data_IF_358705133488
#
_entry.id   IF_358705133488
#
_cell.length_a   1.000
_cell.length_b   1.000
_cell.length_c   1.000
_cell.angle_alpha   90.00
_cell.angle_beta   90.00
_cell.angle_gamma   90.00
#
_symmetry.space_group_name_H-M   'P 1'
#
loop_
_entity.id
_entity.type
_entity.pdbx_description
1 polymer ?
#
# COMPACT_ATOMS: atom_id res chain seq x y z
N UNK A 1 -22.11 17.07 0.78
CA UNK A 1 -21.90 17.71 2.01
C UNK A 1 -22.16 16.21 2.54
N UNK A 2 -20.84 15.96 3.28
CA UNK A 2 -20.20 14.37 4.27
C UNK A 2 -20.66 14.82 6.03
N UNK A 3 -21.80 13.99 6.55
CA UNK A 3 -21.80 14.20 7.35
C UNK A 3 -20.78 12.72 8.66
N UNK A 4 -19.93 13.30 9.17
CA UNK A 4 -18.87 12.36 9.57
C UNK A 4 -18.80 12.45 11.32
N UNK A 5 -18.28 11.43 11.96
CA UNK A 5 -17.95 10.97 13.08
C UNK A 5 -17.59 12.14 13.92
N UNK A 6 -17.14 11.89 15.40
CA UNK A 6 -16.60 13.41 15.98
C UNK A 6 -15.10 13.83 15.78
N UNK A 7 -14.52 12.74 15.28
CA UNK A 7 -13.52 13.13 14.74
C UNK A 7 -12.75 12.58 13.14
N UNK A 8 -12.53 13.24 12.30
CA UNK A 8 -12.46 13.51 10.88
C UNK A 8 -11.09 13.82 10.62
N UNK A 9 -10.33 13.29 9.51
CA UNK A 9 -8.95 13.56 8.87
C UNK A 9 -9.23 13.75 7.60
N UNK A 10 -9.25 15.13 7.19
CA UNK A 10 -8.98 15.59 5.24
C UNK A 10 -6.88 15.82 5.27
N UNK A 11 -6.96 14.53 4.23
CA UNK A 11 -5.66 14.66 3.76
C UNK A 11 -5.37 14.72 2.09
N UNK A 12 -4.75 15.58 2.07
CA UNK A 12 -4.71 16.41 0.89
C UNK A 12 -3.39 15.44 -0.29
N UNK A 13 -3.77 14.56 -0.57
CA UNK A 13 -2.35 13.98 -1.58
C UNK A 13 -2.33 14.20 -2.98
N UNK A 14 -1.36 14.47 -3.49
CA UNK A 14 -0.75 15.02 -4.73
C UNK A 14 0.81 14.04 -5.07
N UNK A 15 0.75 12.81 -6.02
CA UNK A 15 1.64 12.14 -6.47
C UNK A 15 1.95 11.88 -8.33
N UNK A 16 3.09 12.05 -8.33
CA UNK A 16 3.44 12.17 -10.12
C UNK A 16 3.38 10.69 -10.07
N UNK A 17 2.05 10.41 -10.38
CA UNK A 17 1.94 9.20 -11.38
C UNK A 17 1.88 9.48 -12.95
N UNK A 18 2.76 9.06 -13.54
CA UNK A 18 3.20 10.10 -14.71
C UNK A 18 2.78 8.77 -15.51
N UNK A 19 1.61 7.39 -15.64
CA UNK A 19 1.28 6.58 -16.23
C UNK A 19 -0.13 6.03 -15.56
N UNK A 20 -1.15 5.64 -16.51
CA UNK A 20 -2.18 4.59 -16.47
C UNK A 20 -1.78 3.45 -17.10
N UNK A 21 -2.24 2.56 -16.29
CA UNK A 21 -1.37 0.71 -16.72
C UNK A 21 -2.29 0.37 -17.53
N UNK A 22 -2.28 0.02 -18.70
CA UNK A 22 -2.94 -0.54 -19.29
C UNK A 22 -2.80 -1.34 -19.99
N UNK A 23 -3.58 -2.81 -19.75
CA UNK A 23 -3.69 -4.13 -20.53
C UNK A 23 -2.22 -4.67 -19.73
N UNK A 24 -2.66 -5.95 -18.88
CA UNK A 24 -2.47 -7.41 -18.25
C UNK A 24 -3.42 -8.19 -19.52
N UNK A 25 -2.84 -9.95 -19.90
CA UNK A 25 -3.58 -10.85 -20.50
C UNK A 25 -2.86 -11.77 -20.42
N UNK A 26 -3.52 -13.18 -19.93
CA UNK A 26 -3.26 -14.23 -19.83
C UNK A 26 -2.19 -14.75 -19.18
N UNK A 27 -2.17 -15.38 -17.67
CA UNK A 27 -1.19 -16.61 -17.37
C UNK A 27 -2.21 -17.67 -16.63
N UNK A 28 -2.00 -18.82 -16.34
CA UNK A 28 -2.82 -20.25 -17.14
C UNK A 28 -2.58 -20.23 -14.76
N UNK A 29 -3.89 -20.94 -14.51
CA UNK A 29 -4.13 -20.60 -13.00
C UNK A 29 -3.83 -22.04 -11.81
N UNK A 30 -3.26 -21.79 -10.90
CA UNK A 30 -3.13 -22.55 -9.71
C UNK A 30 -3.40 -22.07 -8.31
N UNK A 31 -4.76 -22.09 -8.03
CA UNK A 31 -5.13 -21.49 -7.39
C UNK A 31 -4.89 -21.46 -5.83
N UNK A 32 -5.15 -20.47 -5.00
CA UNK A 32 -6.06 -20.56 -3.70
C UNK A 32 -5.23 -19.86 -2.42
N UNK A 33 -6.19 -19.15 -1.26
CA UNK A 33 -5.81 -18.79 0.01
C UNK A 33 -5.16 -17.41 0.40
N UNK A 34 -5.22 -16.12 0.89
CA UNK A 34 -6.52 -15.45 0.64
C UNK A 34 -6.50 -13.86 1.69
N UNK A 35 -6.30 -12.84 0.96
CA UNK A 35 -4.94 -11.62 1.39
C UNK A 35 -4.72 -11.69 2.76
N UNK A 36 -3.37 -11.54 3.34
CA UNK A 36 -3.37 -11.95 4.06
C UNK A 36 -1.21 -12.14 3.61
N UNK A 37 -0.61 -12.75 4.50
CA UNK A 37 0.57 -13.66 4.35
C UNK A 37 0.02 -15.01 4.11
N UNK A 38 1.04 -15.77 2.98
CA UNK A 38 0.55 -17.51 2.65
C UNK A 38 0.76 -17.78 3.90
N UNK A 39 0.27 -19.29 4.37
CA UNK A 39 -0.42 -19.86 5.92
C UNK A 39 -0.06 -21.67 5.06
N UNK A 40 -0.02 -22.44 5.94
CA UNK A 40 -0.13 -23.45 5.94
C UNK A 40 1.28 -24.33 5.89
N UNK A 41 1.24 -25.56 5.81
CA UNK A 41 2.47 -26.72 6.02
C UNK A 41 3.09 -26.41 4.87
N UNK A 42 3.16 -25.75 3.68
CA UNK A 42 4.28 -24.56 2.98
C UNK A 42 5.14 -23.66 3.34
N UNK A 43 4.36 -23.19 3.81
CA UNK A 43 4.64 -21.50 4.39
C UNK A 43 5.97 -20.64 5.28
N UNK A 44 6.34 -21.99 6.51
CA UNK A 44 7.47 -21.73 7.28
C UNK A 44 8.71 -21.96 5.92
N UNK A 45 8.65 -22.19 5.20
CA UNK A 45 9.37 -22.90 4.50
C UNK A 45 9.49 -22.19 3.26
N UNK A 46 8.44 -21.60 2.78
CA UNK A 46 8.50 -19.97 1.55
C UNK A 46 8.55 -18.80 2.08
N UNK A 47 8.60 -18.54 3.62
CA UNK A 47 9.32 -17.61 3.96
C UNK A 47 10.30 -16.89 4.24
N UNK A 48 10.41 -16.00 3.44
CA UNK A 48 12.19 -15.51 3.77
C UNK A 48 12.82 -15.15 4.97
N UNK A 49 13.88 -15.52 5.30
CA UNK A 49 15.09 -15.53 6.31
C UNK A 49 14.53 -14.11 7.09
N UNK A 50 13.82 -13.57 8.36
CA UNK A 50 14.33 -12.49 8.52
C UNK A 50 15.84 -12.02 9.37
N UNK A 51 16.64 -12.86 9.63
CA UNK A 51 18.32 -12.70 10.48
C UNK A 51 18.95 -12.34 9.32
N UNK A 52 18.64 -12.53 7.67
CA UNK A 52 19.77 -12.04 6.58
C UNK A 52 18.98 -11.54 5.52
N UNK A 53 19.82 -10.53 4.49
CA UNK A 53 19.21 -9.89 3.43
C UNK A 53 18.18 -10.63 2.29
N UNK A 54 17.44 -10.08 2.05
CA UNK A 54 16.71 -11.12 0.24
C UNK A 54 18.20 -10.70 -0.80
N UNK A 55 18.80 -11.59 -1.06
CA UNK A 55 19.57 -10.93 -2.42
C UNK A 55 19.15 -10.83 -3.71
N UNK A 56 19.11 -9.63 -4.48
CA UNK A 56 19.04 -9.55 -5.48
C UNK A 56 19.46 -9.13 -6.22
N UNK A 57 19.28 -9.07 -8.32
CA UNK A 57 20.42 -8.38 -9.47
C UNK A 57 19.28 -8.29 -9.93
N UNK A 58 19.64 -7.43 -11.14
CA UNK A 58 19.25 -6.50 -12.24
C UNK A 58 19.79 -7.68 -12.96
N UNK A 59 18.80 -8.16 -14.21
CA UNK A 59 19.04 -8.39 -15.91
C UNK A 59 19.43 -7.18 -16.21
N UNK A 60 20.09 -7.28 -17.85
CA UNK A 60 20.56 -5.94 -18.42
C UNK A 60 19.47 -5.82 -19.28
N UNK A 61 18.44 -6.28 -19.45
CA UNK A 61 17.24 -6.13 -20.53
C UNK A 61 17.04 -4.56 -19.38
N UNK A 62 16.67 -4.59 -18.31
CA UNK A 62 16.10 -3.52 -17.33
C UNK A 62 16.88 -1.77 -17.36
N UNK A 63 16.31 -0.88 -17.80
CA UNK A 63 17.08 0.21 -18.05
C UNK A 63 17.15 1.00 -16.30
N UNK A 64 18.28 1.50 -16.43
CA UNK A 64 19.20 2.18 -15.62
C UNK A 64 18.09 3.11 -14.35
N UNK A 65 16.89 3.47 -14.92
CA UNK A 65 16.24 4.42 -14.33
C UNK A 65 14.87 3.61 -13.91
N UNK A 66 14.54 2.60 -14.62
CA UNK A 66 13.86 1.22 -13.82
C UNK A 66 14.93 0.55 -12.33
N UNK A 67 16.09 0.25 -12.44
CA UNK A 67 17.07 -0.34 -11.68
C UNK A 67 16.91 0.71 -10.01
N UNK A 68 16.93 2.17 -10.27
CA UNK A 68 16.75 3.46 -9.23
C UNK A 68 15.42 3.09 -8.68
N UNK A 69 13.76 2.89 -9.49
CA UNK A 69 12.59 2.42 -8.87
C UNK A 69 13.19 1.26 -8.06
N UNK A 70 13.50 0.29 -8.41
CA UNK A 70 13.75 -0.92 -7.55
C UNK A 70 14.19 -0.70 -6.41
N UNK A 71 15.74 0.15 -6.62
CA UNK A 71 16.47 0.46 -5.12
C UNK A 71 15.77 1.40 -4.40
N UNK A 72 14.89 2.36 -4.87
CA UNK A 72 13.99 2.93 -4.12
C UNK A 72 12.91 2.51 -3.33
N UNK A 73 12.07 1.18 -3.70
CA UNK A 73 11.10 0.39 -3.44
C UNK A 73 11.63 -0.74 -2.47
N UNK A 74 13.41 -1.48 -2.54
CA UNK A 74 13.26 -2.06 -1.76
C UNK A 74 13.65 -1.04 -0.56
N UNK A 75 14.63 -0.19 -1.17
CA UNK A 75 15.15 0.99 0.22
C UNK A 75 13.57 1.31 1.54
N UNK A 76 12.38 1.49 0.89
CA UNK A 76 11.27 2.07 1.37
C UNK A 76 10.89 0.54 2.36
N UNK A 77 10.97 -0.30 1.82
CA UNK A 77 10.32 -1.68 2.53
C UNK A 77 11.62 -1.84 4.02
N UNK A 78 12.89 -1.60 3.80
CA UNK A 78 13.72 -1.74 4.60
C UNK A 78 13.50 -0.65 5.92
N UNK A 79 13.24 0.44 5.13
CA UNK A 79 13.21 1.48 5.89
C UNK A 79 12.00 1.57 7.22
N UNK A 80 10.92 0.73 6.80
CA UNK A 80 9.75 0.83 8.09
C UNK A 80 9.62 -1.10 8.22
N UNK A 81 10.36 -1.97 7.61
CA UNK A 81 9.90 -3.32 8.14
C UNK A 81 11.41 -3.77 8.76
N UNK A 82 11.42 -4.89 9.50
CA UNK A 82 13.05 -5.78 9.69
C UNK A 82 13.30 -6.20 8.55
N UNK A 83 12.91 -6.42 7.40
CA UNK A 83 13.51 -7.21 6.48
C UNK A 83 14.56 -6.02 5.43
N UNK A 84 15.38 -7.28 5.18
CA UNK A 84 16.95 -6.51 4.48
C UNK A 84 16.52 -6.78 3.00
N UNK A 85 17.41 -5.91 2.16
CA UNK A 85 17.56 -6.81 1.02
C UNK A 85 18.90 -6.09 0.26
N UNK A 86 20.13 -7.00 -0.44
CA UNK A 86 20.94 -7.12 -0.70
C UNK A 86 21.20 -6.95 -2.65
N UNK A 87 21.81 -6.08 -3.32
CA UNK A 87 22.25 -5.81 -4.13
C UNK A 87 23.36 -6.53 -4.71
N UNK A 88 23.17 -7.58 -5.56
CA UNK A 88 24.55 -8.57 -6.24
C UNK A 88 24.97 -9.60 -4.99
N UNK A 89 24.13 -9.54 -3.81
CA UNK A 89 23.77 -10.69 -2.92
C UNK A 89 24.15 -11.98 -3.28
N UNK A 90 24.91 -12.46 -2.77
CA UNK A 90 25.53 -14.00 -3.31
C UNK A 90 24.60 -15.13 -3.14
N UNK A 91 23.75 -14.98 -1.92
CA UNK A 91 22.81 -16.27 -1.38
C UNK A 91 21.39 -16.65 -1.88
N UNK A 92 21.22 -18.09 -2.19
CA UNK A 92 20.23 -18.07 -3.22
C UNK A 92 19.28 -19.10 -2.10
N UNK A 93 17.89 -18.46 -2.44
CA UNK A 93 17.64 -18.12 -3.72
C UNK A 93 17.64 -16.67 -3.60
N UNK A 94 18.27 -16.27 -5.13
CA UNK A 94 18.30 -14.47 -5.18
C UNK A 94 17.11 -14.48 -5.93
N UNK A 95 16.21 -12.70 -6.01
CA UNK A 95 15.68 -12.17 -6.66
C UNK A 95 15.96 -11.64 -8.36
N UNK A 96 15.82 -12.03 -9.29
CA UNK A 96 15.99 -11.58 -10.56
C UNK A 96 14.82 -10.10 -10.95
N UNK A 97 15.50 -8.80 -11.03
CA UNK A 97 14.42 -8.27 -11.83
C UNK A 97 14.25 -8.38 -13.32
N UNK A 98 13.90 -8.78 -13.91
CA UNK A 98 13.92 -8.17 -15.43
C UNK A 98 13.00 -7.56 -16.23
N UNK A 99 13.11 -7.03 -18.03
CA UNK A 99 12.36 -6.81 -18.42
C UNK A 99 11.29 -7.54 -19.10
N UNK A 100 9.81 -7.54 -18.63
CA UNK A 100 8.94 -9.24 -19.41
C UNK A 100 7.84 -8.18 -19.62
N UNK A 101 6.55 -8.96 -20.08
CA UNK A 101 5.49 -8.88 -20.82
C UNK A 101 4.30 -8.25 -19.40
N UNK A 102 4.90 -7.56 -18.91
CA UNK A 102 4.07 -6.89 -17.72
C UNK A 102 4.81 -6.77 -16.63
N UNK A 103 3.74 -6.73 -15.43
CA UNK A 103 3.83 -6.90 -13.84
C UNK A 103 3.70 -7.88 -13.41
N UNK A 104 4.30 -9.02 -13.03
CA UNK A 104 4.08 -10.22 -11.68
C UNK A 104 5.51 -10.73 -11.31
N UNK A 105 4.89 -11.01 -10.11
CA UNK A 105 6.51 -11.78 -8.86
C UNK A 105 5.59 -13.21 -8.71
N UNK A 106 6.47 -14.31 -7.97
CA UNK A 106 6.36 -15.36 -7.11
C UNK A 106 5.88 -14.81 -5.96
N UNK A 107 5.07 -15.30 -5.00
CA UNK A 107 4.59 -15.03 -3.77
C UNK A 107 5.29 -15.90 -2.29
N UNK A 108 6.07 -14.82 -2.26
CA UNK A 108 6.89 -15.16 -0.97
C UNK A 108 8.54 -15.73 -1.68
N UNK A 109 8.78 -16.73 -0.63
CA UNK A 109 10.44 -17.58 -1.17
C UNK A 109 9.82 -18.65 -2.06
N UNK A 110 10.57 -18.75 -3.44
CA UNK A 110 10.30 -19.94 -4.25
C UNK A 110 11.59 -20.59 -3.80
N UNK A 111 10.97 -21.62 -2.69
CA UNK A 111 11.84 -22.50 -2.17
C UNK A 111 12.12 -23.96 -2.98
N UNK A 112 11.49 -24.31 -4.13
CA UNK A 112 10.93 -25.59 -4.52
C UNK A 112 11.90 -25.78 -6.17
N UNK A 113 12.73 -25.09 -6.30
CA UNK A 113 13.72 -24.69 -7.67
C UNK A 113 14.69 -26.35 -7.75
N UNK A 114 14.48 -27.05 -7.18
CA UNK A 114 15.63 -28.00 -6.67
C UNK A 114 16.78 -27.44 -7.32
N UNK A 115 17.16 -26.39 -6.76
CA UNK A 115 18.93 -25.95 -7.07
C UNK A 115 19.23 -25.60 -8.45
N UNK A 116 18.28 -26.19 -9.41
CA UNK A 116 18.57 -26.25 -10.35
C UNK A 116 18.61 -25.09 -11.01
N UNK A 117 17.61 -23.46 -10.57
CA UNK A 117 17.95 -22.44 -10.82
C UNK A 117 18.24 -21.96 -9.45
N UNK A 118 18.83 -20.84 -9.45
CA UNK A 118 19.44 -20.26 -7.82
C UNK A 118 18.55 -18.89 -7.68
N UNK A 119 17.62 -18.74 -8.31
CA UNK A 119 16.61 -17.43 -8.45
C UNK A 119 15.17 -17.42 -8.92
N UNK A 120 14.71 -16.54 -8.00
CA UNK A 120 12.97 -16.32 -9.04
C UNK A 120 12.89 -15.14 -9.77
N UNK A 121 11.91 -15.17 -10.73
CA UNK A 121 12.32 -13.80 -11.64
C UNK A 121 11.00 -12.94 -10.93
N UNK A 122 11.45 -11.86 -10.99
CA UNK A 122 10.00 -10.55 -11.17
C UNK A 122 10.29 -9.61 -12.32
N UNK A 123 9.16 -9.82 -13.24
CA UNK A 123 8.73 -9.07 -14.39
C UNK A 123 8.50 -7.47 -13.95
N UNK A 124 9.47 -6.51 -14.59
CA UNK A 124 8.83 -5.24 -14.28
C UNK A 124 9.14 -4.99 -16.03
N UNK A 125 7.87 -4.69 -17.01
CA UNK A 125 7.71 -4.48 -18.17
C UNK A 125 7.64 -2.86 -18.17
N UNK A 126 7.48 -2.25 -19.67
CA UNK A 126 7.36 -0.85 -19.75
C UNK A 126 6.30 0.18 -18.82
N UNK A 127 5.66 -0.43 -18.53
CA UNK A 127 4.24 0.44 -17.74
C UNK A 127 4.47 0.09 -16.60
N UNK A 128 5.50 -0.79 -16.30
CA UNK A 128 5.76 -1.25 -14.59
C UNK A 128 6.94 -0.46 -13.78
N UNK A 129 7.81 0.31 -14.60
CA UNK A 129 9.25 1.13 -14.21
C UNK A 129 8.51 2.19 -13.04
N UNK A 130 7.61 2.58 -12.32
CA UNK A 130 7.02 3.26 -11.49
C UNK A 130 6.94 2.79 -9.67
N UNK A 131 7.36 3.54 -9.00
CA UNK A 131 7.59 3.27 -7.84
C UNK A 131 6.16 2.28 -6.96
N UNK A 132 5.02 2.39 -7.28
CA UNK A 132 4.07 1.70 -6.85
C UNK A 132 4.09 0.55 -7.49
N UNK A 133 4.02 0.21 -8.35
CA UNK A 133 4.17 -1.46 -9.43
C UNK A 133 4.96 -2.38 -8.53
N UNK A 134 6.53 -1.41 -8.55
CA UNK A 134 7.34 -1.92 -8.19
C UNK A 134 7.67 -2.54 -7.11
N UNK A 135 7.11 -1.60 -6.17
CA UNK A 135 6.62 -1.86 -4.38
C UNK A 135 5.77 -3.10 -4.43
N UNK A 136 5.07 -3.51 -5.34
CA UNK A 136 3.86 -4.35 -5.03
C UNK A 136 4.15 -5.89 -5.30
N UNK A 137 5.09 -5.61 -6.51
CA UNK A 137 6.06 -7.16 -6.95
C UNK A 137 6.93 -7.32 -6.22
N UNK A 138 7.67 -6.05 -5.00
CA UNK A 138 8.54 -6.73 -4.01
C UNK A 138 7.08 -6.85 -3.01
N UNK A 139 6.21 -6.51 -2.53
CA UNK A 139 4.99 -6.75 -1.47
C UNK A 139 4.76 -8.69 -2.05
N UNK A 140 4.55 -8.77 -3.13
CA UNK A 140 4.31 -9.89 -3.63
C UNK A 140 5.73 -11.33 -3.33
N UNK A 141 6.74 -10.22 -3.41
CA UNK A 141 8.03 -11.51 -2.59
C UNK A 141 8.18 -11.34 -1.15
N UNK A 142 7.95 -10.51 -0.62
CA UNK A 142 7.71 -10.84 0.53
C UNK A 142 6.18 -11.52 1.60
N UNK A 143 5.78 -12.03 0.64
CA UNK A 143 4.92 -13.10 0.82
C UNK A 143 3.22 -12.34 0.70
N UNK A 144 3.15 -11.55 0.51
CA UNK A 144 2.01 -10.70 0.52
C UNK A 144 1.25 -11.22 -0.53
N UNK A 145 -0.68 -11.02 -1.28
CA UNK A 145 -0.86 -11.41 -2.12
C UNK A 145 -1.72 -9.77 -2.68
N UNK A 146 -3.28 -10.25 -3.23
CA UNK A 146 -4.10 -9.09 -3.63
C UNK A 146 -5.25 -8.40 -3.12
N UNK A 147 -5.34 -7.69 -2.65
CA UNK A 147 -6.16 -7.36 -1.46
C UNK A 147 -7.69 -7.64 -1.92
N UNK A 148 -8.30 -7.74 -2.85
CA UNK A 148 -9.53 -8.01 -3.22
C UNK A 148 -9.29 -9.40 -3.38
N UNK A 149 -8.87 -10.67 -2.72
CA UNK A 149 -8.94 -11.58 -2.79
C UNK A 149 -8.59 -11.80 -1.00
N UNK A 150 -8.82 -11.17 -0.33
CA UNK A 150 -8.82 -11.34 0.85
C UNK A 150 -10.03 -11.71 2.00
N UNK A 151 -9.43 -11.97 3.57
CA UNK A 151 -10.21 -13.11 4.82
C UNK A 151 -12.04 -12.98 3.78
N UNK A 152 -12.91 -12.20 4.97
CA UNK A 152 -13.77 -11.31 4.81
C UNK A 152 -13.77 -10.38 3.55
N UNK A 153 -12.97 -10.71 2.65
CA UNK A 153 -13.37 -9.63 1.38
C UNK A 153 -14.77 -9.43 1.10
N UNK A 154 -15.87 -10.23 1.28
CA UNK A 154 -16.80 -10.28 0.60
C UNK A 154 -17.78 -9.55 1.70
N UNK A 155 -17.20 -9.30 2.95
CA UNK A 155 -17.47 -8.37 3.92
C UNK A 155 -17.12 -6.20 3.87
N UNK A 156 -16.74 -6.73 2.46
CA UNK A 156 -16.17 -5.10 2.56
C UNK A 156 -15.97 -4.79 0.61
N UNK A 157 -16.11 -5.77 0.07
CA UNK A 157 -16.48 -5.33 -1.62
C UNK A 157 -17.68 -6.53 -2.30
N UNK A 158 -18.13 -6.20 -3.57
CA UNK A 158 -19.10 -7.40 -3.90
C UNK A 158 -18.08 -7.80 -5.36
N UNK A 159 -18.42 -8.74 -6.18
CA UNK A 159 -17.63 -8.89 -6.95
C UNK A 159 -19.52 -9.31 -8.17
N UNK A 160 -18.56 -8.16 -9.71
CA UNK A 160 -19.69 -8.31 -10.65
C UNK A 160 -19.13 -9.52 -11.50
N UNK A 161 -19.39 -10.93 -11.42
CA UNK A 161 -18.52 -11.74 -11.92
C UNK A 161 -18.36 -11.12 -13.89
N UNK A 162 -19.49 -11.25 -14.65
CA UNK A 162 -19.89 -10.84 -15.88
C UNK A 162 -19.67 -9.51 -16.33
N UNK A 163 -18.84 -8.62 -15.49
CA UNK A 163 -17.94 -7.54 -15.83
C UNK A 163 -16.21 -7.87 -15.62
N UNK A 164 -15.61 -9.50 -15.18
CA UNK A 164 -14.57 -9.53 -15.41
C UNK A 164 -14.31 -9.74 -17.02
N UNK A 165 -12.99 -9.66 -17.04
CA UNK A 165 -12.30 -9.73 -18.39
C UNK A 165 -11.98 -10.85 -18.71
N UNK A 166 -13.11 -11.42 -19.72
CA UNK A 166 -12.52 -12.61 -20.12
C UNK A 166 -11.22 -13.95 -20.11
N UNK A 167 -10.97 -14.25 -19.54
CA UNK A 167 -9.85 -15.19 -19.32
C UNK A 167 -9.51 -15.09 -18.30
N UNK A 168 -9.90 -14.21 -17.34
CA UNK A 168 -9.29 -13.75 -15.89
C UNK A 168 -10.14 -13.78 -14.94
N UNK A 169 -11.10 -14.35 -14.48
CA UNK A 169 -11.87 -14.65 -13.67
C UNK A 169 -11.35 -15.38 -12.62
N UNK A 170 -10.17 -16.33 -12.89
CA UNK A 170 -9.44 -16.39 -11.34
C UNK A 170 -8.42 -15.06 -10.72
N UNK A 171 -8.27 -14.34 -11.23
CA UNK A 171 -7.51 -13.50 -10.98
C UNK A 171 -8.32 -12.90 -9.76
N UNK A 172 -9.60 -12.75 -9.95
CA UNK A 172 -10.52 -12.60 -8.91
C UNK A 172 -11.41 -13.76 -7.76
N UNK A 173 -11.25 -14.72 -8.27
CA UNK A 173 -11.29 -15.51 -7.29
C UNK A 173 -11.29 -15.76 -5.88
N UNK A 174 -12.01 -15.62 -5.37
CA UNK A 174 -11.92 -15.96 -3.61
C UNK A 174 -11.26 -16.95 -2.58
N UNK A 175 -10.21 -16.95 -2.34
CA UNK A 175 -9.87 -17.98 -1.85
C UNK A 175 -9.95 -18.07 -0.45
N UNK A 176 -9.62 -18.57 0.57
CA UNK A 176 -10.14 -19.30 1.56
C UNK A 176 -9.49 -19.51 3.04
N UNK A 177 -9.53 -19.04 4.03
CA UNK A 177 -8.62 -19.33 5.61
C UNK A 177 -7.78 -20.23 5.71
N UNK A 178 -7.17 -21.18 4.92
CA UNK A 178 -6.26 -22.36 5.42
C UNK A 178 -5.52 -22.41 4.59
N UNK A 179 -4.81 -21.16 3.56
CA UNK A 179 -3.86 -21.10 3.08
C UNK A 179 -3.32 -19.20 3.52
N UNK A 180 -4.02 -18.44 4.20
CA UNK A 180 -3.51 -17.40 4.52
C UNK A 180 -3.91 -16.80 6.36
N UNK A 181 -3.41 -15.61 6.63
CA UNK A 181 -4.07 -15.43 7.68
C UNK A 181 -3.88 -13.55 7.35
N UNK A 182 -5.18 -13.14 7.19
CA UNK A 182 -5.52 -11.81 7.73
C UNK A 182 -3.80 -10.53 8.29
N UNK A 183 -3.47 -11.44 9.69
CA UNK A 183 -2.26 -11.49 10.61
C UNK A 183 -3.54 -9.99 11.74
N UNK A 184 -4.07 -10.01 11.54
CA UNK A 184 -5.21 -9.27 12.40
C UNK A 184 -5.12 -7.77 12.19
N UNK A 185 -4.94 -7.78 10.47
CA UNK A 185 -4.88 -6.10 10.14
C UNK A 185 -6.00 -6.21 9.22
N UNK A 186 -6.63 -4.94 9.33
CA UNK A 186 -7.54 -4.65 8.14
C UNK A 186 -8.09 -4.61 6.65
N UNK A 187 -8.99 -4.95 6.16
CA UNK A 187 -9.40 -4.98 5.04
C UNK A 187 -9.20 -2.92 4.54
N UNK A 188 -8.03 -2.95 3.51
CA UNK A 188 -7.50 -1.54 3.18
C UNK A 188 -8.22 -1.35 1.65
N UNK A 189 -8.57 -0.32 1.59
CA UNK A 189 -9.15 -0.06 -0.03
C UNK A 189 -7.91 0.83 -0.75
N UNK A 190 -6.58 1.10 0.51
CA UNK A 190 -5.92 1.89 -0.58
C UNK A 190 -4.37 1.30 -0.41
N UNK A 191 -4.73 -0.27 0.16
CA UNK A 191 -3.25 -1.02 0.09
C UNK A 191 -2.87 -0.99 -1.47
N UNK A 192 -1.29 -1.03 -1.27
CA UNK A 192 -0.97 -1.09 -2.75
C UNK A 192 -0.85 -2.55 -3.25
N UNK A 193 -1.45 -3.60 -2.37
CA UNK A 193 -2.06 -4.89 -3.06
C UNK A 193 -3.55 -4.76 -3.27
N UNK A 194 -4.52 -3.65 -3.73
CA UNK A 194 -5.67 -3.64 -3.96
C UNK A 194 -5.73 -3.51 -5.31
N UNK A 195 -6.22 -3.92 -6.11
CA UNK A 195 -6.95 -4.06 -7.62
C UNK A 195 -7.48 -3.01 -7.47
N UNK A 196 -7.19 -2.07 -9.04
CA UNK A 196 -8.88 -1.69 -9.54
C UNK A 196 -10.31 -1.90 -9.15
N UNK A 197 -11.11 -1.25 -9.02
CA UNK A 197 -12.50 -1.71 -9.09
C UNK A 197 -13.44 -1.76 -10.38
N UNK A 198 -12.51 -1.06 -11.08
CA UNK A 198 -12.84 -1.35 -12.75
C UNK A 198 -12.14 -1.99 -13.50
N UNK A 199 -13.04 -2.36 -14.32
CA UNK A 199 -12.66 -2.94 -15.81
C UNK A 199 -12.12 -2.38 -16.84
N UNK A 200 -10.35 -2.20 -16.48
CA UNK A 200 -10.07 -1.24 -17.78
C UNK A 200 -10.06 -1.04 -19.27
N UNK A 201 -10.84 -2.25 -19.80
CA UNK A 201 -10.98 -2.17 -21.02
C UNK A 201 -12.42 -1.48 -21.39
N UNK A 202 -12.98 -1.46 -20.58
CA UNK A 202 -14.75 -1.62 -21.08
C UNK A 202 -15.46 -0.11 -20.40
N UNK A 203 -14.48 0.11 -18.68
CA UNK A 203 -15.20 1.12 -18.04
C UNK A 203 -16.06 0.51 -16.51
N UNK A 204 -16.60 -0.65 -16.86
CA UNK A 204 -17.70 -1.28 -15.72
C UNK A 204 -16.79 -1.65 -14.48
N UNK A 205 -17.98 -1.61 -13.25
CA UNK A 205 -17.63 -2.07 -11.99
C UNK A 205 -17.58 -3.22 -12.17
N UNK A 206 -16.65 -4.23 -11.29
CA UNK A 206 -15.91 -5.66 -11.13
C UNK A 206 -16.22 -5.53 -9.96
N UNK A 207 -15.59 -4.59 -9.00
CA UNK A 207 -15.51 -4.60 -7.73
C UNK A 207 -16.28 -3.30 -7.01
N UNK A 208 -17.09 -3.87 -6.80
CA UNK A 208 -17.96 -2.33 -6.03
C UNK A 208 -17.88 -2.55 -4.60
N UNK A 209 -17.36 -1.69 -3.91
CA UNK A 209 -16.89 -1.23 -2.14
C UNK A 209 -18.46 -1.45 -1.84
N UNK A 210 -18.83 -2.15 -0.72
CA UNK A 210 -19.48 -1.52 0.04
C UNK A 210 -19.93 -0.47 1.26
N UNK A 211 -18.98 0.62 1.01
CA UNK A 211 -18.85 1.38 1.54
C UNK A 211 -18.51 2.47 0.27
N UNK A 212 -19.61 3.27 -0.40
CA UNK A 212 -19.58 3.63 -2.04
C UNK A 212 -18.58 4.82 -1.54
N UNK A 213 -18.16 5.36 -0.90
CA UNK A 213 -17.14 6.25 -0.49
C UNK A 213 -15.32 5.74 -1.03
N UNK A 214 -15.23 4.41 -0.70
CA UNK A 214 -14.03 3.77 -1.04
C UNK A 214 -13.69 3.34 -2.40
N UNK A 215 -15.01 3.09 -3.50
CA UNK A 215 -14.94 2.86 -4.77
C UNK A 215 -13.67 3.76 -5.73
N UNK A 216 -13.62 4.76 -5.02
CA UNK A 216 -12.34 5.42 -6.02
C UNK A 216 -10.69 5.38 -5.12
N UNK A 217 -11.09 4.90 -4.27
CA UNK A 217 -9.39 3.99 -3.36
C UNK A 217 -8.70 3.41 -3.80
N UNK A 218 -9.88 2.42 -4.38
CA UNK A 218 -9.28 1.04 -4.89
C UNK A 218 -8.65 1.36 -6.26
N UNK A 219 -7.42 0.25 -6.27
CA UNK A 219 -6.57 0.36 -7.39
C UNK A 219 -5.24 1.83 -7.27
N UNK A 220 -5.71 2.66 -6.22
CA UNK A 220 -5.09 4.10 -6.55
C UNK A 220 -3.54 4.13 -5.90
N UNK A 221 -2.90 3.28 -5.42
CA UNK A 221 -2.06 3.26 -4.26
C UNK A 221 -1.16 4.11 -4.66
N UNK A 222 -0.04 5.05 -3.95
CA UNK A 222 0.64 5.89 -5.05
C UNK A 222 2.26 4.73 -3.99
N UNK A 223 1.96 4.05 -3.34
CA UNK A 223 2.98 3.43 -2.70
C UNK A 223 2.64 2.49 -1.30
N UNK A 224 2.69 1.61 -0.93
CA UNK A 224 2.67 0.87 0.38
C UNK A 224 2.41 1.66 1.45
N UNK A 225 0.97 1.16 2.26
CA UNK A 225 0.52 2.39 3.14
C UNK A 225 0.75 1.79 4.38
N UNK A 226 -0.03 2.22 5.78
CA UNK A 226 0.31 1.83 6.80
C UNK A 226 0.16 0.37 7.03
N UNK A 227 -1.22 -0.25 6.91
CA UNK A 227 -1.32 -1.64 6.68
C UNK A 227 -0.83 -2.23 5.83
N UNK A 228 -0.05 -2.21 5.01
CA UNK A 228 0.43 -2.97 4.29
C UNK A 228 1.83 -3.21 4.77
N UNK A 229 2.67 -2.08 5.36
CA UNK A 229 3.57 -2.29 6.32
C UNK A 229 3.31 -2.83 7.45
N UNK A 230 1.75 -2.63 8.58
CA UNK A 230 1.66 -3.30 9.37
C UNK A 230 1.84 -5.01 9.17
N UNK A 231 0.88 -5.63 7.63
CA UNK A 231 1.19 -6.73 7.33
C UNK A 231 2.39 -7.14 7.37
N UNK A 232 3.17 -6.38 6.81
CA UNK A 232 5.01 -6.95 6.65
C UNK A 232 5.54 -7.32 8.05
N UNK A 233 5.17 -6.13 8.65
CA UNK A 233 5.87 -6.09 9.98
C UNK A 233 5.42 -7.51 10.92
N UNK A 234 3.80 -7.83 11.30
CA UNK A 234 3.43 -8.97 11.92
C UNK A 234 3.58 -10.01 11.43
N UNK A 235 4.13 -10.36 9.98
CA UNK A 235 4.14 -11.99 9.20
C UNK A 235 5.51 -12.08 9.61
N UNK A 236 6.50 -11.08 9.89
CA UNK A 236 8.43 -11.52 9.98
C UNK A 236 8.82 -11.45 11.15
N UNK A 237 7.58 -10.92 12.04
CA UNK A 237 7.54 -10.76 13.30
C UNK A 237 8.25 -9.56 14.10
N UNK A 238 8.79 -8.66 13.26
CA UNK A 238 9.70 -7.39 13.55
C UNK A 238 9.94 -7.33 15.02
N UNK A 239 8.15 -6.67 15.07
CA UNK A 239 8.02 -6.03 16.76
C UNK A 239 8.59 -6.50 18.15
N UNK A 240 9.06 -7.72 17.87
CA UNK A 240 10.09 -8.68 18.20
C UNK A 240 12.05 -7.47 19.04
N UNK A 241 11.89 -6.95 17.86
CA UNK A 241 13.33 -6.36 17.58
C UNK A 241 13.47 -5.29 18.91
N UNK A 242 12.44 -4.41 19.08
CA UNK A 242 12.79 -3.58 19.94
C UNK A 242 11.72 -3.94 21.59
N UNK A 243 12.06 -5.05 21.65
CA UNK A 243 11.55 -5.51 23.26
C UNK A 243 12.58 -4.95 24.17
N UNK A 244 13.77 -5.22 24.09
CA UNK A 244 14.82 -4.94 25.21
C UNK A 244 15.23 -3.73 24.79
N UNK A 245 14.39 -2.70 24.24
CA UNK A 245 14.84 -1.31 23.76
C UNK A 245 13.47 -0.28 24.71
N UNK A 246 13.98 0.60 25.60
CA UNK A 246 12.99 2.01 26.12
C UNK A 246 12.11 2.38 24.56
N UNK A 247 11.46 1.74 23.61
CA UNK A 247 10.96 2.17 23.01
C UNK A 247 9.40 3.14 23.32
N UNK A 248 9.26 3.87 22.66
CA UNK A 248 7.69 5.00 22.80
C UNK A 248 6.37 4.62 22.72
N UNK A 249 5.60 4.67 23.56
CA UNK A 249 4.40 4.32 23.03
C UNK A 249 3.49 4.31 22.32
N UNK A 250 3.46 4.02 21.18
CA UNK A 250 3.19 4.34 19.95
C UNK A 250 1.44 4.42 20.00
N UNK A 251 0.84 5.79 19.77
CA UNK A 251 -0.39 5.91 19.73
C UNK A 251 -1.06 6.33 18.58
N UNK A 252 -2.51 6.25 18.40
CA UNK A 252 -2.79 6.11 16.95
C UNK A 252 -3.01 4.80 15.85
N UNK A 253 -2.56 3.69 16.80
CA UNK A 253 -2.36 2.53 16.01
C UNK A 253 -0.91 1.98 15.23
N UNK A 254 0.03 3.17 15.55
CA UNK A 254 1.04 3.17 15.42
C UNK A 254 1.73 1.94 15.94
N UNK A 255 3.18 1.61 15.45
CA UNK A 255 3.93 0.47 15.65
C UNK A 255 5.57 1.01 15.82
N UNK A 256 6.24 0.32 17.08
CA UNK A 256 7.61 0.42 17.01
C UNK A 256 8.80 0.24 15.42
N UNK A 257 9.78 1.14 15.31
CA UNK A 257 10.21 0.97 13.69
C UNK A 257 11.40 -0.28 14.01
N UNK A 258 11.06 -1.42 13.27
CA UNK A 258 12.43 -2.15 13.95
C UNK A 258 13.63 -1.88 13.32
N UNK A 259 13.93 -0.69 12.70
CA UNK A 259 15.45 0.13 12.53
C UNK A 259 15.69 0.90 13.09
N UNK A 260 14.65 1.29 13.95
CA UNK A 260 15.04 3.02 15.00
C UNK A 260 13.54 2.65 16.12
N UNK A 261 14.37 2.39 16.76
CA UNK A 261 13.62 1.58 18.18
C UNK A 261 13.07 3.22 18.99
N UNK A 262 13.37 3.94 18.73
CA UNK A 262 13.64 5.27 19.19
C UNK A 262 12.04 6.01 18.78
N UNK A 263 11.64 5.52 17.76
CA UNK A 263 10.58 6.15 16.67
C UNK A 263 9.70 5.20 16.52
N UNK A 264 8.40 5.53 16.01
CA UNK A 264 7.02 4.64 15.64
C UNK A 264 6.94 4.97 14.44
N UNK A 265 6.62 4.03 13.67
CA UNK A 265 5.89 3.97 12.40
C UNK A 265 4.57 4.35 12.42
N UNK A 266 3.53 5.46 11.92
CA UNK A 266 2.35 5.82 12.23
C UNK A 266 1.87 5.65 10.98
N UNK A 267 0.18 5.70 11.59
CA UNK A 267 -0.48 6.19 10.25
C UNK A 267 -0.64 6.77 9.37
N UNK A 268 -0.94 7.20 8.26
CA UNK A 268 -0.69 7.98 7.42
C UNK A 268 -2.04 9.43 7.81
N UNK A 269 -1.25 10.18 8.08
CA UNK A 269 -1.51 11.78 8.70
C UNK A 269 -1.42 11.91 10.57
N UNK A 270 -0.51 10.74 10.98
CA UNK A 270 0.15 11.22 11.78
C UNK A 270 1.61 10.90 12.24
N UNK A 271 2.32 11.97 12.91
CA UNK A 271 4.10 11.80 13.35
C UNK A 271 3.66 11.91 14.41
N UNK A 272 5.24 12.70 14.88
CA UNK A 272 5.60 12.86 16.08
C UNK A 272 6.73 11.54 16.22
N UNK A 273 7.25 11.53 17.33
CA UNK A 273 8.07 10.12 17.41
C UNK A 273 7.28 9.03 18.40
N UNK A 274 5.64 8.99 18.59
CA UNK A 274 4.82 8.29 19.05
C UNK A 274 3.55 8.35 18.30
N UNK A 275 3.23 8.79 17.39
CA UNK A 275 2.52 8.81 16.43
C UNK A 275 1.28 9.76 16.81
N UNK A 276 1.29 10.47 18.36
CA UNK A 276 0.54 11.18 18.80
C UNK A 276 -0.01 12.63 17.95
N UNK A 277 1.09 13.27 17.11
CA UNK A 277 1.36 14.50 16.70
C UNK A 277 0.30 13.88 15.01
N UNK A 278 -0.16 15.39 14.57
CA UNK A 278 -0.75 15.56 12.72
C UNK A 278 0.52 15.53 12.47
N UNK A 279 0.42 14.54 11.51
CA UNK A 279 1.60 14.47 10.33
C UNK A 279 2.07 15.52 9.73
N UNK A 280 3.19 16.34 9.99
CA UNK A 280 4.20 17.33 8.98
C UNK A 280 3.68 17.00 7.38
N UNK A 281 3.75 18.37 6.71
CA UNK A 281 3.82 18.24 4.91
C UNK A 281 4.76 17.03 4.35
N UNK A 282 4.63 16.35 3.96
CA UNK A 282 5.79 15.33 3.29
C UNK A 282 5.80 15.42 1.40
N UNK A 283 6.60 14.79 0.57
CA UNK A 283 6.96 14.42 -0.37
C UNK A 283 7.27 16.21 -1.17
N UNK A 284 7.49 16.95 -0.55
CA UNK A 284 7.98 18.01 -1.20
C UNK A 284 6.84 19.58 -0.65
N UNK A 285 5.67 18.74 -0.12
CA UNK A 285 5.08 20.03 0.67
C UNK A 285 5.15 20.89 1.96
N UNK A 286 5.06 21.95 2.38
CA UNK A 286 5.46 22.84 3.03
C UNK A 286 5.35 21.79 4.74
N UNK A 287 6.82 22.08 5.59
CA UNK A 287 6.43 21.13 6.58
C UNK A 287 5.27 21.27 7.71
N UNK A 288 4.99 22.38 7.37
CA UNK A 288 3.78 23.37 8.51
C UNK A 288 2.33 22.90 7.60
N UNK A 289 2.13 22.63 6.50
CA UNK A 289 0.74 22.58 5.71
C UNK A 289 0.10 21.94 6.32
N UNK A 290 -1.09 22.24 6.48
CA UNK A 290 -2.17 21.78 7.40
C UNK A 290 -2.18 22.43 8.42
N UNK A 291 -3.39 21.94 9.14
CA UNK A 291 -3.66 22.37 10.85
C UNK A 291 -4.73 21.34 11.48
N UNK A 292 -4.76 21.66 12.56
CA UNK A 292 -5.66 20.95 14.03
C UNK A 292 -6.93 21.74 14.33
N UNK A 293 -8.21 21.43 13.87
CA UNK A 293 -9.21 22.27 14.10
C UNK A 293 -10.38 21.90 14.73
N UNK A 294 -10.56 22.41 15.77
CA UNK A 294 -11.89 22.07 16.31
C UNK A 294 -13.43 22.90 15.98
N UNK A 295 -13.92 22.09 15.18
CA UNK A 295 -15.16 22.37 14.51
C UNK A 295 -16.18 22.73 15.67
N UNK A 296 -16.73 24.14 15.19
CA UNK A 296 -17.84 24.29 15.79
C UNK A 296 -19.24 24.58 15.43
N UNK A 297 -20.52 25.51 15.90
CA UNK A 297 -21.23 26.17 14.12
C UNK A 297 -21.31 26.84 13.63
N UNK A 298 -20.16 27.05 13.07
CA UNK A 298 -19.64 28.20 12.09
C UNK A 298 -18.97 27.10 11.47
N UNK A 299 -19.05 27.70 10.10
CA UNK A 299 -18.05 26.95 8.81
C UNK A 299 -16.89 27.59 9.09
N UNK A 300 -15.73 26.65 9.19
CA UNK A 300 -13.82 27.42 8.65
C UNK A 300 -13.83 26.75 7.27
N UNK A 301 -13.14 27.34 6.75
CA UNK A 301 -12.54 27.37 5.48
C UNK A 301 -11.09 26.81 5.55
N UNK A 302 -11.12 25.62 5.84
CA UNK A 302 -9.59 24.94 5.68
C UNK A 302 -8.92 25.47 4.39
N UNK A 303 -7.68 25.82 4.17
CA UNK A 303 -6.90 25.81 2.84
C UNK A 303 -5.62 25.18 2.90
N UNK A 304 -5.31 23.83 1.94
CA UNK A 304 -3.74 23.19 1.40
C UNK A 304 -4.00 23.41 0.38
N UNK A 305 -2.63 23.26 -0.26
CA UNK A 305 -1.85 23.42 -1.41
C UNK A 305 -0.18 22.31 -1.06
N UNK A 306 -0.72 21.21 -2.30
CA UNK A 306 0.09 19.72 -2.19
C UNK A 306 1.10 20.00 -3.67
N UNK A 307 2.12 20.68 -3.89
CA UNK A 307 3.07 20.57 -5.49
C UNK A 307 4.04 19.27 -5.00
N UNK A 308 3.52 18.28 -6.14
CA UNK A 308 4.96 17.15 -5.99
C UNK A 308 6.34 17.97 -6.58
N UNK A 309 7.58 17.98 -5.63
CA UNK A 309 8.14 18.70 -6.51
C UNK A 309 9.03 17.73 -7.50
N UNK A 310 9.92 17.87 -8.37
CA UNK A 310 10.68 16.96 -9.19
C UNK A 310 11.90 16.60 -8.65
N UNK A 311 12.30 16.87 -7.22
CA UNK A 311 12.91 16.05 -6.21
C UNK A 311 13.85 14.87 -7.24
N UNK A 312 13.22 13.87 -7.27
CA UNK A 312 13.48 12.64 -7.79
C UNK A 312 13.02 11.92 -6.41
N UNK A 313 12.05 12.31 -5.51
CA UNK A 313 11.19 11.35 -4.79
C UNK A 313 10.38 10.40 -4.62
N UNK A 314 10.11 9.10 -5.00
CA UNK A 314 9.29 8.63 -5.77
C UNK A 314 7.62 8.48 -4.17
N UNK A 315 7.93 9.99 -3.95
CA UNK A 315 7.04 9.87 -2.54
C UNK A 315 5.33 10.98 -2.98
N UNK A 316 4.46 10.66 -2.68
CA UNK A 316 3.25 12.00 -2.52
C UNK A 316 3.87 12.47 -1.67
N UNK A 317 3.03 14.34 -2.47
CA UNK A 317 3.47 15.62 -1.95
C UNK A 317 1.56 15.16 -0.71
N UNK A 318 2.02 15.20 0.25
CA UNK A 318 1.05 15.22 1.95
C UNK A 318 0.84 16.26 2.38
N UNK A 319 -0.25 16.90 2.57
CA UNK A 319 -0.70 17.69 3.60
C UNK A 319 -1.97 17.05 4.34
N UNK A 320 -2.16 17.69 5.96
CA UNK A 320 -3.06 16.76 6.71
C UNK A 320 -3.65 17.60 7.22
N UNK A 321 -4.49 17.39 7.74
CA UNK A 321 -5.57 18.00 8.57
C UNK A 321 -6.17 17.44 9.68
N UNK A 322 -6.15 17.95 11.07
CA UNK A 322 -6.99 16.90 11.58
C UNK A 322 -8.11 17.92 12.09
N UNK A 323 -9.57 17.17 12.18
CA UNK A 323 -10.96 18.04 12.51
C UNK A 323 -11.33 17.18 13.35
N UNK A 324 -11.78 17.84 14.47
CA UNK A 324 -12.73 17.32 15.67
C UNK A 324 -13.87 17.98 16.24
N UNK A 325 -14.65 17.54 16.60
CA UNK A 325 -15.75 17.85 16.98
C UNK A 325 -16.23 17.89 18.72
N UNK A 326 -16.63 18.24 19.25
CA UNK A 326 -16.62 18.46 21.08
C UNK A 326 -17.61 17.15 21.17
N UNK A 327 -17.71 16.42 22.11
CA UNK A 327 -18.76 15.34 22.15
C UNK A 327 -19.97 15.32 22.32
N UNK A 328 -20.36 14.36 21.08
CA UNK A 328 -21.61 14.09 20.98
C UNK A 328 -22.03 14.83 19.67
N UNK A 329 -20.93 15.60 18.73
CA UNK A 329 -21.41 16.00 17.99
C UNK A 329 -21.11 15.67 16.58
N UNK A 330 -21.44 15.75 15.29
CA UNK A 330 -21.09 15.40 14.20
C UNK A 330 -19.93 16.40 13.30
N UNK A 331 -19.14 15.90 12.43
CA UNK A 331 -18.32 17.17 11.51
C UNK A 331 -19.47 17.20 10.03
N UNK A 332 -19.71 18.40 9.94
CA UNK A 332 -20.00 18.04 8.56
C UNK A 332 -19.07 18.95 7.67
N UNK A 333 -18.62 18.69 5.97
CA UNK A 333 -17.85 18.89 5.30
C UNK A 333 -18.12 19.08 4.26
N UNK A 334 -18.02 20.41 3.47
CA UNK A 334 -17.95 21.07 2.28
C UNK A 334 -16.68 21.30 1.39
N UNK A 335 -16.68 20.46 0.35
CA UNK A 335 -15.20 20.69 -0.69
C UNK A 335 -15.86 21.76 -1.60
N UNK A 336 -15.46 22.81 -1.39
CA UNK A 336 -15.79 24.20 -1.70
C UNK A 336 -15.74 24.21 -3.74
N UNK A 337 -13.89 23.70 -3.35
CA UNK A 337 -13.43 23.60 -4.63
C UNK A 337 -12.34 22.48 -5.06
N UNK A 338 -11.79 22.36 -5.47
CA UNK A 338 -10.79 21.00 -6.20
C UNK A 338 -10.29 21.34 -6.90
N UNK A 339 -8.73 21.73 -7.30
CA UNK A 339 -8.21 21.94 -8.57
C UNK A 339 -7.01 21.57 -8.01
N UNK A 340 -6.84 20.15 -9.27
CA UNK A 340 -5.90 19.29 -9.98
C UNK A 340 -6.21 18.83 -11.14
N UNK A 341 -4.94 17.60 -11.54
CA UNK A 341 -5.08 16.68 -12.76
C UNK A 341 -6.59 15.82 -12.46
N UNK A 342 -7.61 15.85 -12.77
CA UNK A 342 -8.49 14.73 -12.62
C UNK A 342 -8.21 13.56 -13.41
N UNK A 343 -8.85 12.74 -12.80
CA UNK A 343 -8.43 11.46 -13.38
C UNK A 343 -9.38 10.07 -12.99
N UNK A 344 -10.13 9.15 -13.52
CA UNK A 344 -11.11 8.08 -12.67
C UNK A 344 -11.04 7.70 -11.65
N UNK A 345 -9.57 7.37 -11.66
CA UNK A 345 -8.54 6.80 -10.33
C UNK A 345 -7.64 7.93 -9.71
N UNK A 346 -8.41 9.43 -9.10
CA UNK A 346 -7.68 10.03 -8.72
C UNK A 346 -6.02 9.88 -8.52
N UNK A 347 -5.53 9.08 -9.22
CA UNK A 347 -3.91 8.73 -8.95
C UNK A 347 -3.11 9.42 -9.08
N UNK A 348 -3.21 10.81 -9.75
CA UNK A 348 -2.17 12.14 -9.46
C UNK A 348 -2.83 12.84 -8.57
N UNK A 349 -3.72 12.92 -8.02
CA UNK A 349 -4.03 13.97 -6.68
C UNK A 349 -5.50 13.33 -6.29
N UNK A 350 -5.51 13.48 -4.90
CA UNK A 350 -6.77 13.39 -3.93
C UNK A 350 -7.22 14.19 -2.96
N UNK A 351 -8.25 14.33 -2.20
CA UNK A 351 -8.74 14.71 -1.52
C UNK A 351 -9.23 13.24 -0.77
N UNK A 352 -7.85 12.63 0.16
CA UNK A 352 -8.08 11.79 1.02
C UNK A 352 -9.05 12.10 2.59
N UNK A 353 -10.30 11.61 2.88
CA UNK A 353 -11.14 11.23 3.95
C UNK A 353 -11.31 10.43 4.40
N UNK A 354 -10.36 10.37 6.08
CA UNK A 354 -10.51 9.68 6.52
C UNK A 354 -11.67 9.52 7.99
N UNK A 355 -12.23 9.13 8.49
CA UNK A 355 -13.53 8.88 9.23
C UNK A 355 -13.71 7.54 9.83
N UNK A 356 -13.65 6.73 9.26
CA UNK A 356 -14.09 5.19 9.94
C UNK A 356 -12.67 4.86 10.82
N UNK A 357 -12.11 4.66 10.15
CA UNK A 357 -10.66 4.17 10.41
C UNK A 357 -9.71 5.00 10.25
N UNK A 358 -8.52 5.12 11.26
CA UNK A 358 -7.69 6.40 10.82
C UNK A 358 -6.55 5.40 10.37
N UNK A 359 -6.00 4.24 10.71
CA UNK A 359 -5.84 3.55 10.92
C UNK A 359 -5.21 2.71 8.86
N UNK A 360 -6.12 2.72 8.25
CA UNK A 360 -6.44 2.26 7.02
C UNK A 360 -6.43 3.54 5.86
N UNK A 361 -6.25 3.61 4.84
CA UNK A 361 -6.73 4.40 4.14
C UNK A 361 -8.18 5.15 4.24
N UNK A 362 -8.16 6.53 3.74
CA UNK A 362 -9.54 6.85 3.53
C UNK A 362 -10.15 6.89 1.95
N UNK A 363 -11.47 7.25 2.02
CA UNK A 363 -12.39 7.43 1.28
C UNK A 363 -11.59 8.60 -0.07
N UNK A 364 -11.42 8.39 -0.88
CA UNK A 364 -11.24 9.54 -2.19
C UNK A 364 -12.40 9.89 -3.67
#
# INVERSE_FOLDING_TARGET
>A
MLRLPPAAICLFLFGLSLGSPKKHRRINPSRWKRQSALTGVQFPQNRWDSNGPIAFFFDESLSEKTRQVIRAAAAFWQNYTCVNFEENGKMPPRVRFYRGDGCFSEIGRNSNQRGIIPFQNVSIGDNCGFFAPVAHEIGHVLGMIHTHARSDRDEFIAIHSENEPNGMEKDFERMSPHNSTNLGVEYDYGSVMQYTGYNQQNGKVIMEAKQPHYQHTMGNAYGPVFSDLLAVNRYFGCGRICLDVQSPHCQNGGFPNPKRCSECVCANAFGGTDCSERASGEGGAPFACGETVQANAQWQTLRGAVEAKADGQLRPAGCHFHVTAPPGQRIELRVEELSGLCSPECNVGALELKFERMTSSGAR
#
